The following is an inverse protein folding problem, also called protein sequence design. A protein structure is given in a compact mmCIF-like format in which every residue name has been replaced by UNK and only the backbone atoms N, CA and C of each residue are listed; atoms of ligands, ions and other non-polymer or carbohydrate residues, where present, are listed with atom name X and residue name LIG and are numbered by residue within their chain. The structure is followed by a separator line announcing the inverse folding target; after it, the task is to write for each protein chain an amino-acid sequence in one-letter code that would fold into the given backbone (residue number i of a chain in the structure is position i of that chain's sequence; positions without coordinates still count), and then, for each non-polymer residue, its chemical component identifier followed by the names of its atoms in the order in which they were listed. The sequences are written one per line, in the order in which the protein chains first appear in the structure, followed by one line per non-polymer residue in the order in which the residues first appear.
data_IF_814763364557
#
_entry.id   IF_814763364557
#
_cell.length_a   1.000
_cell.length_b   1.000
_cell.length_c   1.000
_cell.angle_alpha   90.00
_cell.angle_beta   90.00
_cell.angle_gamma   90.00
#
_symmetry.space_group_name_H-M   'P 1'
#
loop_
_entity.id
_entity.type
_entity.pdbx_description
1 polymer ?
#
# COMPACT_ATOMS: atom_id res chain seq x y z
N UNK A 1 -12.59 -8.55 24.57
CA UNK A 1 -12.50 -6.90 23.88
C UNK A 1 -13.43 -6.67 24.13
N UNK A 2 -14.29 -5.39 24.78
CA UNK A 2 -15.61 -4.46 24.47
C UNK A 2 -15.55 -3.40 22.99
N UNK A 3 -16.43 -3.26 22.25
CA UNK A 3 -16.52 -2.94 20.70
C UNK A 3 -18.17 -2.14 21.13
N UNK A 4 -18.07 -0.72 21.06
CA UNK A 4 -18.73 0.23 20.70
C UNK A 4 -19.75 -0.20 19.77
N UNK A 5 -20.87 -0.43 19.58
CA UNK A 5 -21.81 -0.94 18.43
C UNK A 5 -23.12 0.37 18.25
N UNK A 6 -23.33 1.62 19.13
CA UNK A 6 -24.04 2.36 18.52
C UNK A 6 -24.01 3.63 19.37
N UNK A 7 -24.53 4.98 19.11
CA UNK A 7 -24.74 6.17 19.83
C UNK A 7 -26.51 6.56 19.79
N UNK A 8 -26.92 6.58 20.29
CA UNK A 8 -28.14 7.72 20.24
C UNK A 8 -27.82 8.70 21.37
N UNK A 9 -29.25 9.54 20.51
CA UNK A 9 -29.49 10.82 21.52
C UNK A 9 -30.67 11.03 21.70
N UNK A 10 -31.67 11.04 21.98
CA UNK A 10 -33.05 11.61 22.14
C UNK A 10 -32.98 13.41 22.69
N UNK A 11 -33.50 13.98 22.38
CA UNK A 11 -33.97 14.98 23.21
C UNK A 11 -35.29 15.38 23.49
N UNK A 12 -35.09 15.42 24.55
CA UNK A 12 -36.87 15.27 24.92
C UNK A 12 -37.47 17.31 25.72
N UNK A 13 -38.49 17.38 25.15
CA UNK A 13 -38.53 18.26 25.58
C UNK A 13 -39.81 18.52 26.76
N UNK A 14 -39.80 19.18 27.42
CA UNK A 14 -40.24 19.62 29.08
C UNK A 14 -41.49 19.84 29.00
N UNK A 15 -42.65 19.05 29.86
CA UNK A 15 -43.55 20.16 29.91
C UNK A 15 -43.97 19.31 31.51
N UNK A 16 -44.61 20.03 32.33
CA UNK A 16 -44.49 20.16 34.30
C UNK A 16 -45.96 19.46 34.37
N UNK A 17 -46.11 19.29 35.86
CA UNK A 17 -47.05 18.47 36.83
C UNK A 17 -47.44 17.91 37.23
N UNK A 18 -47.17 17.30 38.31
CA UNK A 18 -48.74 16.65 39.71
C UNK A 18 -49.03 15.44 39.06
N UNK A 19 -48.22 14.30 40.06
CA UNK A 19 -49.28 13.33 40.78
C UNK A 19 -50.13 12.79 40.71
N UNK A 20 -49.64 11.34 40.54
CA UNK A 20 -51.17 10.37 40.89
C UNK A 20 -50.60 9.10 39.42
N UNK A 21 -50.20 7.83 40.02
CA UNK A 21 -50.55 6.54 39.95
C UNK A 21 -50.59 6.21 38.08
N UNK A 22 -50.22 5.06 38.02
CA UNK A 22 -50.55 4.22 36.76
C UNK A 22 -49.98 4.62 35.11
N UNK A 23 -48.67 4.32 34.25
CA UNK A 23 -49.08 4.21 33.66
C UNK A 23 -48.12 2.72 33.28
N UNK A 24 -48.41 1.64 32.47
CA UNK A 24 -47.61 0.76 32.17
C UNK A 24 -46.72 1.26 30.74
N UNK A 25 -45.30 0.97 30.88
CA UNK A 25 -44.76 0.73 29.61
C UNK A 25 -44.17 -0.58 30.08
N UNK A 26 -44.92 -1.49 29.42
CA UNK A 26 -44.37 -2.71 28.76
C UNK A 26 -43.20 -2.78 27.75
N UNK A 27 -41.81 -2.85 28.06
CA UNK A 27 -40.62 -2.90 26.89
C UNK A 27 -40.82 -4.47 27.29
N UNK A 28 -40.94 -5.00 26.10
CA UNK A 28 -41.15 -6.60 25.86
C UNK A 28 -39.84 -6.56 24.88
N UNK A 29 -38.67 -6.79 25.58
CA UNK A 29 -37.68 -7.17 24.50
C UNK A 29 -36.94 -8.41 25.29
N UNK A 30 -37.70 -9.22 24.03
CA UNK A 30 -37.27 -10.79 24.44
C UNK A 30 -35.40 -11.16 24.12
N UNK A 31 -35.31 -12.38 24.47
CA UNK A 31 -33.93 -12.86 24.00
C UNK A 31 -33.20 -13.55 25.05
N UNK A 32 -33.23 -14.68 25.20
CA UNK A 32 -32.21 -15.87 25.84
C UNK A 32 -31.04 -15.58 25.42
N UNK A 33 -29.83 -15.33 26.44
CA UNK A 33 -28.99 -15.38 26.34
C UNK A 33 -27.72 -14.49 27.32
N UNK A 34 -27.39 -14.40 27.78
CA UNK A 34 -26.35 -13.83 28.96
C UNK A 34 -26.47 -11.97 28.98
N UNK A 35 -27.15 -11.44 30.17
CA UNK A 35 -26.94 -10.07 30.31
C UNK A 35 -26.19 -9.58 31.12
N UNK A 36 -24.95 -9.53 31.57
CA UNK A 36 -24.36 -9.01 32.62
C UNK A 36 -25.02 -7.21 32.32
N UNK A 37 -25.98 -7.11 33.39
CA UNK A 37 -26.54 -6.11 33.81
C UNK A 37 -25.52 -5.16 34.84
N UNK A 38 -25.11 -4.16 34.39
CA UNK A 38 -24.26 -3.27 35.08
C UNK A 38 -25.27 -1.68 34.85
N UNK A 39 -26.41 -1.82 35.12
CA UNK A 39 -27.40 -0.63 35.36
C UNK A 39 -27.11 0.53 36.92
N UNK A 40 -26.63 1.94 36.05
CA UNK A 40 -26.51 2.63 37.15
C UNK A 40 -26.97 3.74 36.54
N UNK A 41 -28.90 4.06 36.97
CA UNK A 41 -29.23 4.79 36.26
C UNK A 41 -29.45 6.38 37.05
N UNK A 42 -28.57 7.18 36.42
CA UNK A 42 -28.58 8.45 36.81
C UNK A 42 -28.95 9.74 35.58
N UNK A 43 -29.60 10.60 36.14
CA UNK A 43 -30.58 11.15 35.68
C UNK A 43 -29.71 12.10 35.23
N UNK A 44 -29.22 12.49 33.45
CA UNK A 44 -28.41 13.41 33.23
C UNK A 44 -28.10 13.14 31.95
N UNK A 45 -28.16 14.55 30.57
CA UNK A 45 -27.79 13.30 29.48
C UNK A 45 -26.23 13.46 28.96
N UNK A 46 -26.62 11.78 29.36
CA UNK A 46 -25.05 11.28 28.30
C UNK A 46 -25.17 10.17 27.50
N UNK A 47 -24.78 10.64 26.65
CA UNK A 47 -24.56 9.37 25.58
C UNK A 47 -24.43 8.29 25.67
N UNK A 48 -25.29 7.50 26.10
CA UNK A 48 -25.12 5.90 26.35
C UNK A 48 -24.27 5.15 25.49
N UNK A 49 -23.13 4.76 25.79
CA UNK A 49 -22.49 4.08 24.54
C UNK A 49 -23.03 2.56 25.06
N UNK A 50 -23.42 1.72 24.41
CA UNK A 50 -24.02 0.27 24.27
C UNK A 50 -22.43 -0.69 23.93
N UNK A 51 -21.91 -1.15 25.09
CA UNK A 51 -21.11 -2.34 24.42
C UNK A 51 -21.46 -3.90 24.40
N UNK A 52 -20.84 -4.63 23.84
CA UNK A 52 -21.28 -6.09 23.49
C UNK A 52 -20.42 -6.69 23.36
N UNK A 53 -20.26 -7.91 24.49
CA UNK A 53 -19.27 -8.53 24.73
C UNK A 53 -19.55 -9.61 23.19
N UNK A 54 -18.37 -9.51 22.23
CA UNK A 54 -18.36 -10.58 21.00
C UNK A 54 -17.16 -11.55 21.76
N UNK A 55 -17.39 -12.90 21.65
CA UNK A 55 -16.92 -14.04 21.06
C UNK A 55 -15.95 -13.98 20.01
N UNK A 56 -14.58 -13.67 19.59
CA UNK A 56 -14.32 -13.62 18.37
C UNK A 56 -12.84 -14.44 18.44
N UNK A 57 -12.51 -14.97 17.31
CA UNK A 57 -10.76 -15.29 17.15
C UNK A 57 -10.42 -14.60 15.89
N UNK A 58 -9.47 -13.81 16.25
CA UNK A 58 -8.76 -13.07 15.50
C UNK A 58 -8.38 -14.01 14.47
N UNK A 59 -7.52 -15.10 14.62
CA UNK A 59 -7.11 -16.20 13.85
C UNK A 59 -8.00 -16.59 12.65
N UNK A 60 -9.50 -16.26 12.70
CA UNK A 60 -10.20 -16.70 12.29
C UNK A 60 -11.14 -15.34 10.98
N UNK A 61 -10.58 -15.45 9.77
CA UNK A 61 -11.75 -14.43 8.64
C UNK A 61 -12.82 -14.25 8.91
N UNK A 62 -13.34 -15.50 9.36
CA UNK A 62 -15.16 -15.15 9.26
C UNK A 62 -15.19 -14.36 10.74
N UNK A 63 -14.81 -14.60 11.73
CA UNK A 63 -14.93 -13.72 12.91
C UNK A 63 -14.95 -12.19 13.06
N UNK A 64 -13.39 -12.38 11.88
CA UNK A 64 -13.66 -10.74 11.94
C UNK A 64 -14.26 -9.73 10.71
N UNK A 65 -14.73 -10.88 10.07
CA UNK A 65 -15.97 -10.18 8.91
C UNK A 65 -17.63 -10.01 9.56
N UNK A 66 -17.54 -11.04 10.53
CA UNK A 66 -18.58 -10.25 11.41
C UNK A 66 -18.76 -9.23 12.40
N UNK A 67 -17.55 -8.93 12.85
CA UNK A 67 -17.15 -8.03 13.41
C UNK A 67 -16.88 -6.43 12.44
N UNK A 68 -16.69 -6.62 11.80
CA UNK A 68 -16.84 -5.46 10.35
C UNK A 68 -18.11 -5.38 10.20
N UNK A 69 -18.98 -6.28 9.74
CA UNK A 69 -19.99 -5.95 9.60
C UNK A 69 -20.86 -5.01 10.99
N UNK A 70 -20.76 -5.66 12.02
CA UNK A 70 -21.16 -5.30 13.30
C UNK A 70 -20.85 -3.62 13.40
N UNK A 71 -19.74 -2.93 13.04
CA UNK A 71 -19.52 -2.02 12.70
C UNK A 71 -19.36 -0.94 11.59
N UNK A 72 -20.75 -1.69 10.69
CA UNK A 72 -21.45 -1.15 9.77
C UNK A 72 -20.00 -0.83 8.33
N UNK A 73 -18.95 -1.35 8.45
CA UNK A 73 -17.84 -1.15 7.78
C UNK A 73 -18.17 -0.99 6.12
N UNK A 74 -17.72 0.06 5.19
CA UNK A 74 -18.03 0.01 3.78
C UNK A 74 -16.88 0.38 3.23
N UNK A 75 -15.86 0.26 3.97
CA UNK A 75 -14.60 0.72 2.89
C UNK A 75 -14.04 -0.44 2.56
N UNK A 76 -12.97 0.04 1.91
CA UNK A 76 -12.16 -1.01 0.75
C UNK A 76 -10.84 -1.50 1.54
N UNK A 77 -10.16 -2.45 2.12
CA UNK A 77 -9.07 -2.91 2.57
C UNK A 77 -7.70 -2.86 1.58
N UNK A 78 -7.03 -2.26 1.58
CA UNK A 78 -5.85 -2.11 0.43
C UNK A 78 -4.63 -2.83 1.52
N UNK A 79 -4.47 -3.63 1.26
CA UNK A 79 -2.92 -4.55 1.35
C UNK A 79 -1.54 -4.15 0.68
N UNK A 80 -1.03 -3.29 0.93
CA UNK A 80 0.39 -2.52 0.25
C UNK A 80 1.67 -3.90 0.93
N UNK A 81 2.53 -4.00 -0.32
CA UNK A 81 3.76 -4.87 -0.10
C UNK A 81 3.33 -6.53 0.15
N UNK A 82 2.72 -6.96 -0.54
CA UNK A 82 1.89 -8.36 -0.10
C UNK A 82 2.82 -9.69 -0.19
N UNK A 83 3.85 -9.26 -1.45
CA UNK A 83 5.15 -9.94 -1.78
C UNK A 83 6.39 -9.59 -0.94
N UNK A 84 6.45 -9.00 0.48
CA UNK A 84 7.25 -9.20 1.20
C UNK A 84 7.18 -10.38 2.41
N UNK A 85 5.58 -10.82 2.60
CA UNK A 85 4.80 -11.35 3.13
C UNK A 85 5.60 -13.09 2.90
N UNK A 86 6.67 -13.71 4.12
CA UNK A 86 7.44 -15.25 3.51
C UNK A 86 5.55 -15.90 2.93
N UNK A 87 5.96 -17.21 2.59
CA UNK A 87 4.98 -17.91 1.44
C UNK A 87 3.97 -18.58 2.08
N UNK A 88 4.42 -19.04 3.66
CA UNK A 88 3.36 -19.26 4.33
C UNK A 88 1.97 -18.54 4.58
N UNK A 89 2.14 -17.61 5.30
CA UNK A 89 1.72 -16.19 5.21
C UNK A 89 0.34 -15.85 4.27
N UNK A 90 1.16 -15.99 2.77
CA UNK A 90 0.54 -15.60 1.62
C UNK A 90 -0.31 -16.28 1.86
N UNK A 91 0.01 -17.91 1.36
CA UNK A 91 -1.37 -19.12 1.18
C UNK A 91 -2.47 -18.72 2.47
N UNK A 92 -1.99 -18.91 3.13
CA UNK A 92 -2.99 -18.56 4.62
C UNK A 92 -3.48 -17.09 4.26
N UNK A 93 -3.04 -16.18 4.29
CA UNK A 93 -4.08 -15.04 3.93
C UNK A 93 -4.86 -14.77 2.37
N UNK A 94 -4.31 -16.38 1.75
CA UNK A 94 -5.40 -16.49 0.36
C UNK A 94 -6.60 -17.03 0.83
N UNK A 95 -6.74 -17.74 1.69
CA UNK A 95 -7.69 -18.37 2.42
C UNK A 95 -9.09 -17.85 3.00
N UNK A 96 -8.03 -16.20 3.40
CA UNK A 96 -8.67 -15.26 4.70
C UNK A 96 -9.22 -14.85 3.13
N UNK A 97 -8.91 -14.16 2.22
CA UNK A 97 -9.24 -13.18 1.39
C UNK A 97 -10.43 -14.18 0.61
N UNK A 98 -10.62 -14.94 0.42
CA UNK A 98 -11.51 -16.10 0.05
C UNK A 98 -12.54 -15.50 1.07
N UNK A 99 -12.64 -15.57 2.01
CA UNK A 99 -13.72 -15.38 2.94
C UNK A 99 -14.21 -14.45 2.84
N UNK A 100 -13.10 -13.31 3.37
CA UNK A 100 -13.74 -11.85 3.03
C UNK A 100 -14.58 -11.56 2.25
N UNK A 101 -14.55 -11.67 1.27
CA UNK A 101 -14.97 -11.51 -0.57
C UNK A 101 -16.51 -12.52 -0.35
N UNK A 102 -16.48 -13.66 0.21
CA UNK A 102 -17.69 -14.21 0.49
C UNK A 102 -18.85 -13.54 1.23
N UNK A 103 -18.24 -12.64 2.49
CA UNK A 103 -18.77 -11.50 2.99
C UNK A 103 -18.69 -10.32 2.66
N UNK A 104 -18.38 -9.78 1.71
CA UNK A 104 -18.87 -8.71 0.85
C UNK A 104 -17.79 -7.81 1.67
N UNK A 105 -16.55 -8.30 2.26
CA UNK A 105 -15.71 -7.40 2.13
C UNK A 105 -14.49 -7.09 1.39
N UNK A 106 -13.97 -6.41 0.35
CA UNK A 106 -13.52 -5.98 -0.90
C UNK A 106 -12.33 -5.79 -0.67
N UNK A 107 -10.96 -6.71 -0.41
CA UNK A 107 -9.77 -6.57 -0.61
C UNK A 107 -8.86 -5.51 -1.95
N UNK A 108 -7.93 -4.86 -1.86
CA UNK A 108 -7.24 -4.26 -3.04
C UNK A 108 -5.60 -4.68 -2.98
N UNK A 109 -5.26 -5.81 -3.40
CA UNK A 109 -3.99 -6.41 -2.43
C UNK A 109 -2.66 -5.48 -3.70
N UNK A 110 -1.91 -4.91 -3.57
CA UNK A 110 -0.64 -4.03 -4.01
C UNK A 110 0.62 -5.17 -3.78
N UNK A 111 1.29 -5.66 -5.05
CA UNK A 111 2.32 -6.30 -5.08
C UNK A 111 3.16 -6.69 -6.41
N UNK A 112 4.68 -6.45 -6.20
CA UNK A 112 5.39 -7.32 -7.48
C UNK A 112 5.05 -8.68 -7.17
N UNK A 113 4.22 -9.19 -8.77
CA UNK A 113 4.47 -11.11 -8.26
C UNK A 113 5.54 -11.46 -9.41
N UNK A 114 6.32 -11.95 -8.75
CA UNK A 114 7.49 -12.74 -10.11
C UNK A 114 7.13 -13.93 -10.90
N UNK A 115 5.68 -14.28 -10.42
CA UNK A 115 4.94 -15.28 -11.30
C UNK A 115 3.23 -14.78 -11.19
N UNK A 116 2.82 -14.86 -12.53
CA UNK A 116 1.34 -14.59 -12.13
C UNK A 116 0.77 -15.59 -11.53
N UNK A 117 -0.91 -15.42 -11.52
CA UNK A 117 -1.63 -15.62 -10.32
C UNK A 117 -1.08 -16.79 -9.65
N UNK A 118 -0.58 -15.78 -8.22
CA UNK A 118 0.53 -16.64 -7.21
C UNK A 118 -0.84 -17.13 -6.27
N UNK A 119 -1.76 -15.93 -5.99
CA UNK A 119 -3.08 -16.19 -5.30
C UNK A 119 -3.92 -17.35 -5.38
N UNK A 120 -4.02 -17.12 -6.76
CA UNK A 120 -4.92 -18.48 -7.19
C UNK A 120 -4.57 -20.11 -7.26
N UNK A 121 -2.53 -20.00 -7.23
CA UNK A 121 -1.69 -21.05 -6.99
C UNK A 121 -2.11 -21.65 -5.23
N UNK A 122 -1.78 -20.64 -4.41
CA UNK A 122 -2.02 -20.90 -3.20
C UNK A 122 -3.68 -21.50 -2.94
N UNK A 123 -4.95 -20.66 -3.40
CA UNK A 123 -6.00 -21.30 -3.14
C UNK A 123 -7.22 -21.14 -4.74
N UNK A 124 -6.92 -22.39 -5.39
CA UNK A 124 -7.80 -22.41 -6.34
C UNK A 124 -8.83 -21.87 -6.67
N UNK A 125 -10.06 -22.03 -5.40
CA UNK A 125 -11.27 -20.87 -5.31
C UNK A 125 -11.02 -19.35 -5.79
N UNK A 126 -10.37 -18.82 -5.72
CA UNK A 126 -9.94 -17.53 -6.19
C UNK A 126 -9.72 -16.99 -7.25
N UNK A 127 -9.93 -18.70 -8.75
CA UNK A 127 -9.77 -18.35 -10.10
C UNK A 127 -10.93 -17.27 -10.44
N UNK A 128 -11.78 -17.38 -10.14
CA UNK A 128 -12.79 -16.64 -10.83
C UNK A 128 -13.70 -15.41 -9.65
N UNK A 129 -12.42 -15.10 -8.83
CA UNK A 129 -13.07 -14.18 -7.50
C UNK A 129 -12.55 -13.20 -7.77
N UNK A 130 -10.57 -13.17 -7.89
CA UNK A 130 -10.01 -12.30 -8.25
C UNK A 130 -9.66 -11.78 -9.50
N UNK A 131 -9.68 -10.26 -9.67
CA UNK A 131 -9.27 -9.60 -11.22
C UNK A 131 -7.98 -9.02 -11.17
N UNK A 132 -6.90 -9.53 -11.92
CA UNK A 132 -5.33 -8.99 -11.99
C UNK A 132 -5.84 -7.49 -13.00
N UNK A 133 -5.23 -6.69 -12.23
CA UNK A 133 -4.71 -5.28 -12.73
C UNK A 133 -3.55 -5.34 -13.21
N UNK A 134 -3.30 -5.16 -14.60
CA UNK A 134 -1.62 -5.50 -14.56
C UNK A 134 -1.30 -3.73 -14.58
N UNK A 135 -0.40 -3.94 -13.77
CA UNK A 135 0.22 -1.73 -13.88
C UNK A 135 1.57 -1.82 -15.14
N UNK A 136 1.68 -2.55 -15.12
CA UNK A 136 2.96 -3.01 -16.16
C UNK A 136 2.37 -3.95 -17.49
N UNK A 137 3.02 -3.11 -18.83
CA UNK A 137 4.03 -2.53 -19.38
C UNK A 137 3.73 -1.28 -19.16
N UNK A 138 4.90 -0.28 -18.61
CA UNK A 138 4.80 1.53 -19.10
C UNK A 138 5.28 1.71 -20.71
N UNK A 139 4.63 2.46 -21.31
CA UNK A 139 5.46 2.89 -22.52
C UNK A 139 5.62 4.57 -22.34
N UNK A 140 6.58 4.59 -23.15
CA UNK A 140 6.56 6.51 -23.36
C UNK A 140 5.95 7.18 -23.27
N UNK A 141 4.57 6.92 -23.69
CA UNK A 141 2.89 7.71 -23.29
C UNK A 141 2.83 8.20 -21.95
N UNK A 142 3.00 7.07 -20.94
CA UNK A 142 2.86 6.86 -19.75
C UNK A 142 4.05 7.77 -19.70
N UNK A 143 4.90 7.86 -19.52
CA UNK A 143 6.48 8.91 -18.87
C UNK A 143 5.74 10.74 -18.90
N UNK A 144 6.13 10.39 -20.53
CA UNK A 144 5.44 11.41 -20.90
C UNK A 144 4.09 12.47 -19.74
N UNK A 145 3.47 11.91 -19.83
CA UNK A 145 2.47 11.74 -18.90
C UNK A 145 2.32 12.36 -17.53
N UNK A 146 2.97 11.12 -16.96
CA UNK A 146 3.71 11.79 -15.31
C UNK A 146 4.42 13.15 -15.46
N UNK A 147 5.47 13.42 -16.72
CA UNK A 147 6.00 14.41 -16.82
C UNK A 147 4.87 15.78 -16.46
N UNK A 148 3.88 15.56 -17.49
CA UNK A 148 2.96 16.70 -17.96
C UNK A 148 1.90 17.05 -16.73
N UNK A 149 1.62 15.94 -16.01
CA UNK A 149 0.78 16.08 -14.80
C UNK A 149 1.66 16.65 -13.74
N UNK A 150 3.06 16.34 -13.43
CA UNK A 150 4.01 16.84 -12.52
C UNK A 150 4.03 18.47 -12.56
N UNK A 151 4.58 19.08 -14.17
CA UNK A 151 4.10 20.48 -14.68
C UNK A 151 3.08 21.45 -14.32
N UNK A 152 1.83 20.12 -14.58
CA UNK A 152 0.43 21.27 -14.52
C UNK A 152 0.59 21.47 -12.89
N UNK A 153 0.76 20.84 -12.11
CA UNK A 153 0.68 20.83 -10.62
C UNK A 153 1.43 22.30 -10.13
N UNK A 154 2.74 22.10 -10.96
CA UNK A 154 4.16 22.93 -10.17
C UNK A 154 3.87 24.41 -11.38
N UNK A 155 2.83 24.16 -11.95
CA UNK A 155 2.76 25.14 -12.83
C UNK A 155 4.17 25.70 -13.67
N UNK A 156 4.51 24.65 -14.15
CA UNK A 156 6.12 24.80 -15.00
C UNK A 156 6.00 23.90 -15.99
N UNK A 157 6.93 24.74 -17.29
CA UNK A 157 6.94 23.57 -18.23
C UNK A 157 8.20 23.15 -18.33
N UNK A 158 9.30 22.28 -19.16
CA UNK A 158 10.24 21.27 -19.35
C UNK A 158 10.75 21.43 -20.16
N UNK A 159 12.24 21.66 -20.63
CA UNK A 159 12.78 21.31 -22.07
C UNK A 159 12.39 19.98 -22.37
N UNK A 160 12.05 19.90 -23.84
CA UNK A 160 12.17 18.20 -24.79
C UNK A 160 13.42 18.04 -24.19
N UNK A 161 14.58 18.65 -24.67
CA UNK A 161 16.24 18.12 -24.48
C UNK A 161 16.50 17.58 -22.91
N UNK A 162 15.69 18.07 -21.93
CA UNK A 162 15.87 17.32 -20.18
C UNK A 162 14.94 16.06 -20.57
N UNK A 163 13.73 16.46 -21.30
CA UNK A 163 12.54 15.00 -21.24
C UNK A 163 13.18 13.92 -21.74
N UNK A 164 13.45 14.09 -22.61
CA UNK A 164 14.56 12.90 -23.81
C UNK A 164 15.41 12.57 -22.63
N UNK A 165 16.29 13.33 -22.33
CA UNK A 165 17.62 12.79 -21.59
C UNK A 165 16.91 12.18 -20.10
N UNK A 166 16.01 12.21 -19.81
CA UNK A 166 15.25 11.58 -18.29
C UNK A 166 14.60 10.61 -18.52
N UNK A 167 13.91 10.15 -19.72
CA UNK A 167 13.24 9.39 -20.15
C UNK A 167 14.48 7.83 -20.28
N UNK A 168 15.36 8.49 -21.39
CA UNK A 168 16.94 7.68 -21.91
C UNK A 168 17.41 7.08 -20.68
N UNK A 169 17.65 7.72 -19.24
CA UNK A 169 18.54 7.61 -18.29
C UNK A 169 17.30 6.68 -16.92
N UNK A 170 16.24 6.81 -17.61
CA UNK A 170 14.86 6.30 -16.51
C UNK A 170 15.16 4.75 -16.44
N UNK A 171 15.60 4.04 -17.74
CA UNK A 171 15.96 2.36 -18.08
C UNK A 171 14.12 2.05 -17.88
N UNK A 172 13.27 2.54 -18.47
CA UNK A 172 11.67 2.45 -18.33
C UNK A 172 11.38 2.45 -16.72
N UNK A 173 11.88 2.70 -15.79
CA UNK A 173 11.39 3.00 -14.13
C UNK A 173 10.81 4.48 -14.20
N UNK A 174 9.36 4.17 -14.16
CA UNK A 174 8.83 5.30 -13.73
C UNK A 174 9.01 5.82 -12.26
N UNK A 175 9.85 5.21 -11.10
CA UNK A 175 9.97 5.86 -9.88
C UNK A 175 11.68 6.97 -9.88
N UNK A 176 11.97 6.04 -11.11
CA UNK A 176 14.16 6.72 -11.43
C UNK A 176 13.51 8.01 -12.59
N UNK A 177 12.24 7.96 -13.17
CA UNK A 177 12.22 9.16 -13.88
C UNK A 177 11.42 10.71 -12.81
N UNK A 178 10.78 10.06 -11.72
CA UNK A 178 10.23 11.03 -11.03
C UNK A 178 11.37 11.18 -10.10
N UNK A 179 12.02 10.30 -9.58
CA UNK A 179 13.28 10.76 -8.92
C UNK A 179 14.33 11.98 -9.55
N UNK A 180 14.53 11.60 -10.72
CA UNK A 180 15.14 12.65 -12.00
C UNK A 180 14.32 13.80 -11.97
N UNK A 181 13.11 13.71 -12.33
CA UNK A 181 12.48 14.99 -12.52
C UNK A 181 12.57 15.94 -11.16
N UNK A 182 12.09 15.03 -10.06
CA UNK A 182 12.37 15.73 -8.58
C UNK A 182 13.90 16.54 -7.96
N UNK A 183 14.83 16.30 -8.54
CA UNK A 183 15.84 16.75 -8.72
C UNK A 183 16.15 17.70 -9.31
N UNK A 184 16.15 17.79 -10.53
CA UNK A 184 15.99 18.98 -11.65
C UNK A 184 15.12 20.05 -11.21
N UNK A 185 14.13 19.67 -10.21
CA UNK A 185 13.35 20.93 -9.72
C UNK A 185 13.93 21.24 -8.83
N UNK A 186 14.54 20.65 -7.77
CA UNK A 186 15.60 21.26 -6.62
C UNK A 186 16.39 21.38 -7.30
N UNK A 187 17.01 21.47 -8.26
CA UNK A 187 18.65 22.60 -8.73
C UNK A 187 18.01 23.58 -9.03
N UNK A 188 16.75 23.75 -10.42
CA UNK A 188 15.71 24.98 -10.68
C UNK A 188 15.28 26.00 -9.67
N UNK A 189 15.42 25.37 -8.16
CA UNK A 189 14.98 25.88 -7.22
C UNK A 189 13.28 25.84 -7.31
N UNK A 190 12.91 24.85 -7.74
CA UNK A 190 11.14 24.67 -7.63
C UNK A 190 11.19 23.96 -6.50
N UNK A 191 10.47 24.12 -5.74
CA UNK A 191 10.35 23.61 -4.03
C UNK A 191 8.64 24.10 -3.80
N UNK A 192 7.69 24.60 -4.42
CA UNK A 192 6.63 24.69 -4.24
C UNK A 192 5.67 25.41 -5.59
N UNK A 193 4.68 25.01 -5.73
CA UNK A 193 4.16 25.79 -7.21
C UNK A 193 4.67 27.48 -7.48
N UNK A 194 4.74 27.09 -9.06
CA UNK A 194 5.17 28.77 -9.37
C UNK A 194 3.79 29.44 -9.17
N UNK A 195 4.16 31.00 -8.80
CA UNK A 195 2.96 31.80 -9.02
C UNK A 195 3.42 32.98 -9.91
N UNK A 196 2.05 33.07 -10.94
CA UNK A 196 1.70 33.40 -12.06
C UNK A 196 1.88 32.86 -13.19
N UNK A 197 2.62 33.46 -14.35
CA UNK A 197 3.11 32.75 -15.93
C UNK A 197 3.77 31.38 -15.52
N UNK A 198 3.29 30.46 -16.23
CA UNK A 198 4.38 28.84 -16.20
C UNK A 198 5.62 29.21 -16.45
N UNK A 199 6.40 28.74 -15.88
CA UNK A 199 8.09 29.23 -15.51
C UNK A 199 8.36 28.10 -16.40
N UNK A 200 9.44 28.40 -17.38
CA UNK A 200 9.68 27.46 -18.47
C UNK A 200 11.56 26.79 -17.61
N UNK A 201 11.55 25.43 -17.67
CA UNK A 201 12.53 25.08 -17.27
C UNK A 201 13.71 24.86 -18.88
N UNK A 202 14.45 25.91 -19.15
CA UNK A 202 15.30 25.26 -20.74
C UNK A 202 17.17 25.01 -20.27
N UNK A 203 17.68 25.13 -18.64
CA UNK A 203 18.77 24.89 -18.82
C UNK A 203 19.35 23.57 -18.14
N UNK A 204 19.83 22.98 -19.32
CA UNK A 204 20.35 21.50 -19.63
C UNK A 204 21.10 21.10 -18.16
N UNK A 205 22.07 22.08 -17.83
CA UNK A 205 22.84 22.02 -16.23
C UNK A 205 21.57 21.19 -15.35
N UNK A 206 20.30 21.36 -15.04
CA UNK A 206 19.77 20.90 -13.96
C UNK A 206 19.57 19.53 -13.88
N UNK A 207 19.28 19.31 -15.27
CA UNK A 207 19.35 17.90 -15.93
C UNK A 207 21.13 17.03 -15.70
N UNK A 208 21.89 17.61 -15.77
CA UNK A 208 23.07 16.85 -15.08
C UNK A 208 23.29 16.94 -14.08
N UNK A 209 23.22 17.75 -13.33
CA UNK A 209 23.11 17.39 -11.77
C UNK A 209 22.10 17.05 -11.03
N UNK A 210 20.73 16.94 -11.80
CA UNK A 210 20.02 15.77 -11.24
C UNK A 210 20.64 14.41 -11.15
N UNK A 211 21.25 13.92 -12.78
CA UNK A 211 21.59 12.85 -13.31
C UNK A 211 22.97 12.46 -12.06
N UNK A 212 23.82 13.21 -11.74
CA UNK A 212 24.91 13.33 -11.35
C UNK A 212 24.69 13.15 -9.73
N UNK A 213 23.37 13.46 -9.35
CA UNK A 213 22.99 13.36 -8.04
C UNK A 213 22.48 11.97 -7.83
N UNK A 214 21.68 11.26 -8.79
CA UNK A 214 21.16 9.90 -8.15
C UNK A 214 21.58 9.63 -8.52
N UNK A 215 23.01 9.16 -9.83
CA UNK A 215 24.10 8.34 -10.20
C UNK A 215 24.76 7.91 -8.75
N UNK A 216 25.11 9.08 -8.07
CA UNK A 216 25.80 9.27 -6.84
C UNK A 216 24.81 8.24 -5.40
N UNK A 217 23.83 8.64 -5.75
CA UNK A 217 22.92 7.99 -4.65
C UNK A 217 23.06 6.13 -4.63
N UNK A 218 22.45 6.21 -6.24
CA UNK A 218 22.52 4.56 -6.37
C UNK A 218 23.29 3.50 -6.59
N UNK A 219 24.80 4.42 -6.59
CA UNK A 219 26.24 3.91 -6.56
C UNK A 219 26.81 3.05 -5.63
N UNK A 220 26.48 3.38 -4.55
CA UNK A 220 26.65 2.98 -3.31
C UNK A 220 26.22 1.59 -3.22
N UNK A 221 24.59 1.37 -3.44
CA UNK A 221 23.83 0.42 -3.79
C UNK A 221 24.06 -0.99 -4.71
N UNK A 222 24.44 0.03 -5.70
CA UNK A 222 25.01 -0.91 -6.78
C UNK A 222 26.48 -1.67 -6.71
N UNK A 223 27.03 -0.56 -6.25
CA UNK A 223 28.31 -1.38 -5.71
C UNK A 223 28.58 -2.58 -5.03
N UNK A 224 27.35 -2.19 -3.67
CA UNK A 224 27.38 -3.52 -2.50
C UNK A 224 26.89 -4.46 -3.00
N UNK A 225 26.16 -4.44 -3.64
CA UNK A 225 25.07 -5.66 -4.90
C UNK A 225 26.08 -6.12 -5.75
N UNK A 226 26.77 -5.54 -6.45
CA UNK A 226 28.22 -5.87 -7.14
C UNK A 226 28.95 -6.89 -6.34
N UNK A 227 29.39 -6.00 -5.87
CA UNK A 227 30.00 -7.17 -4.49
C UNK A 227 29.94 -8.14 -3.89
N UNK A 228 28.39 -8.32 -3.37
CA UNK A 228 28.09 -9.56 -2.67
C UNK A 228 27.55 -10.84 -4.13
N UNK A 229 27.32 -10.68 -5.16
CA UNK A 229 27.55 -11.15 -6.37
C UNK A 229 29.01 -11.39 -6.40
N UNK A 230 29.76 -11.03 -6.63
CA UNK A 230 30.85 -11.36 -7.01
C UNK A 230 31.73 -12.25 -5.68
N UNK A 231 31.51 -11.58 -4.36
CA UNK A 231 31.70 -12.42 -3.52
C UNK A 231 31.00 -14.36 -3.96
N UNK A 232 30.04 -14.29 -4.11
CA UNK A 232 29.46 -15.42 -4.34
C UNK A 232 28.84 -16.55 -2.72
N UNK A 233 27.67 -16.84 -2.85
CA UNK A 233 27.15 -17.69 -2.19
C UNK A 233 27.89 -18.52 -1.56
N UNK A 234 28.75 -19.06 -1.19
CA UNK A 234 29.69 -20.14 -0.41
C UNK A 234 29.06 -21.45 0.48
N UNK A 235 27.90 -20.96 0.95
CA UNK A 235 27.07 -21.09 1.47
C UNK A 235 26.39 -22.90 1.52
N UNK A 236 26.72 -23.77 -0.06
CA UNK A 236 26.22 -24.76 -0.44
C UNK A 236 26.76 -25.27 -1.19
N UNK A 237 28.38 -25.67 -1.35
CA UNK A 237 28.89 -26.88 -1.69
C UNK A 237 29.11 -27.72 -1.03
N UNK A 238 28.60 -28.79 -0.64
CA UNK A 238 28.72 -29.86 0.39
C UNK A 238 30.12 -30.86 -0.10
N UNK A 239 30.33 -30.28 -1.12
CA UNK A 239 32.07 -30.86 -1.73
C UNK A 239 32.95 -30.20 -1.41
N UNK A 240 33.41 -30.43 -0.13
CA UNK A 240 35.23 -30.25 0.04
C UNK A 240 35.86 -30.75 -0.44
N UNK A 241 36.49 -30.54 -1.88
CA UNK A 241 37.87 -30.95 -2.68
C UNK A 241 38.08 -29.87 -4.17
N UNK A 242 36.87 -29.05 -4.66
CA UNK A 242 37.33 -28.22 -5.33
C UNK A 242 37.67 -26.95 -4.88
N UNK A 243 38.48 -26.33 -5.90
CA UNK A 243 38.45 -24.66 -5.57
C UNK A 243 37.31 -24.35 -6.57
N UNK A 244 36.73 -23.16 -5.74
CA UNK A 244 35.65 -22.51 -6.29
C UNK A 244 35.52 -21.49 -7.53
N UNK A 245 35.11 -22.17 -8.70
CA UNK A 245 35.70 -21.75 -9.82
C UNK A 245 35.51 -19.98 -10.13
N UNK A 246 35.51 -19.44 -9.14
CA UNK A 246 35.09 -17.72 -9.11
C UNK A 246 34.31 -16.87 -10.61
N UNK A 247 33.08 -17.89 -10.94
CA UNK A 247 32.13 -17.55 -11.90
C UNK A 247 31.73 -16.61 -11.40
N UNK A 248 31.33 -16.13 -10.12
CA UNK A 248 30.12 -14.81 -9.90
C UNK A 248 31.16 -13.60 -9.85
N UNK A 249 32.55 -13.68 -9.92
CA UNK A 249 33.39 -12.56 -10.13
C UNK A 249 33.55 -12.01 -11.47
N UNK A 250 34.04 -13.19 -12.37
CA UNK A 250 34.13 -13.16 -13.95
C UNK A 250 32.49 -12.62 -14.45
N UNK A 251 31.54 -12.68 -14.59
CA UNK A 251 30.71 -12.50 -14.52
C UNK A 251 30.15 -10.96 -13.82
N UNK A 252 30.52 -10.62 -13.08
CA UNK A 252 30.38 -9.29 -12.42
C UNK A 252 31.71 -8.19 -13.02
N UNK A 253 32.62 -8.56 -13.33
CA UNK A 253 33.64 -8.19 -14.42
C UNK A 253 33.51 -7.47 -15.19
N UNK A 254 32.64 -8.48 -16.47
CA UNK A 254 32.12 -8.79 -17.49
C UNK A 254 30.95 -7.45 -17.48
N UNK A 255 30.08 -7.48 -16.89
CA UNK A 255 29.51 -6.19 -16.39
C UNK A 255 29.47 -5.03 -16.60
N UNK A 256 30.40 -5.27 -15.25
CA UNK A 256 31.33 -3.90 -15.24
C UNK A 256 31.87 -2.79 -16.40
N UNK A 257 32.54 -4.08 -17.36
CA UNK A 257 33.48 -3.78 -18.70
C UNK A 257 32.53 -3.93 -19.50
N UNK A 258 31.07 -4.41 -19.92
CA UNK A 258 30.52 -4.00 -20.89
C UNK A 258 29.63 -3.22 -20.66
N UNK A 259 28.98 -2.28 -19.52
CA UNK A 259 28.03 -1.56 -19.17
C UNK A 259 26.76 -1.84 -19.42
N UNK A 260 25.79 -0.92 -19.83
CA UNK A 260 24.49 -1.21 -20.46
C UNK A 260 24.05 -0.21 -21.96
N UNK A 261 24.66 -0.92 -23.09
CA UNK A 261 24.27 -0.67 -24.54
C UNK A 261 22.72 -0.96 -24.47
N UNK A 262 22.19 -0.09 -24.93
CA UNK A 262 20.57 -0.37 -25.24
C UNK A 262 21.15 -0.44 -26.87
N UNK A 263 20.82 -1.58 -27.20
CA UNK A 263 20.70 -2.37 -28.62
C UNK A 263 18.93 -2.05 -29.11
#
# INVERSE_FOLDING_TARGET
MEIETANQSEETSTSSASVGIKAKAKIWLFGEGEASASGTISAGGKQSKTYQTVPFNLAVAQDISELLHKINFSKKIILENFHYLDEEKQRELSFDLRTFQETGIIFVVLGVWRKKDRLRTFCPDLTDRVNDIPVEPWVEGDFREVVQKGCEELNITISESIIAKFLANSFGSIGVLQELLKACCNFAGINRTHEGESLHLANDSYADQALEEKCNEYRENHQQALELLAAGNVTHSKGKEKAPLHLPYYLVKVIVQKGYDVE
#
